data_IF_719607907317
#
_entry.id   IF_719607907317
#
_cell.length_a   1.000
_cell.length_b   1.000
_cell.length_c   1.000
_cell.angle_alpha   90.00
_cell.angle_beta   90.00
_cell.angle_gamma   90.00
#
_symmetry.space_group_name_H-M   'P 1'
#
loop_
_entity.id
_entity.type
_entity.pdbx_description
1 polymer ?
#
# COMPACT_ATOMS: atom_id res chain seq x y z
N UNK A 1 2.10 24.80 10.98
CA UNK A 1 1.83 24.40 11.71
C UNK A 1 0.31 23.29 11.45
N UNK A 2 0.05 22.00 11.98
CA UNK A 2 -1.39 21.52 11.82
C UNK A 2 -2.02 21.94 12.94
N UNK A 3 -3.66 22.26 12.47
CA UNK A 3 -4.20 22.28 13.97
C UNK A 3 -4.57 21.45 14.70
N UNK A 4 -4.03 19.99 14.52
CA UNK A 4 -4.33 19.05 15.19
C UNK A 4 -3.09 18.47 15.73
N UNK A 5 -2.94 17.97 17.36
CA UNK A 5 -2.01 16.95 17.27
C UNK A 5 -1.96 15.24 16.84
N UNK A 6 -0.47 15.12 17.42
CA UNK A 6 -0.58 13.85 16.43
C UNK A 6 -1.38 12.98 16.85
N UNK A 7 -1.40 13.00 18.10
CA UNK A 7 -2.53 11.79 18.71
C UNK A 7 -4.20 11.87 17.83
N UNK A 8 -4.54 13.43 17.49
CA UNK A 8 -6.19 13.55 17.09
C UNK A 8 -5.43 13.42 15.16
N UNK A 9 -4.30 13.30 14.93
CA UNK A 9 -4.11 13.40 13.35
C UNK A 9 -4.08 11.64 13.25
N UNK A 10 -3.53 10.96 14.34
CA UNK A 10 -3.45 9.40 13.97
C UNK A 10 -5.16 9.27 13.81
N UNK A 11 -5.79 9.67 15.31
CA UNK A 11 -7.45 9.29 15.14
C UNK A 11 -8.24 9.58 13.95
N UNK A 12 -7.69 10.17 13.24
CA UNK A 12 -8.76 10.93 12.07
C UNK A 12 -8.35 10.17 10.82
N UNK A 13 -7.03 9.71 10.71
CA UNK A 13 -6.45 9.16 9.91
C UNK A 13 -6.91 7.60 10.06
N UNK A 14 -7.04 7.30 11.02
CA UNK A 14 -7.97 5.91 11.30
C UNK A 14 -9.33 5.70 10.94
N UNK A 15 -9.99 7.03 11.27
CA UNK A 15 -11.25 7.24 11.02
C UNK A 15 -11.72 6.72 9.22
N UNK A 16 -11.00 7.56 8.62
CA UNK A 16 -10.51 7.74 7.32
C UNK A 16 -10.38 6.41 6.62
N UNK A 17 -9.73 6.28 6.90
CA UNK A 17 -8.87 4.38 6.76
C UNK A 17 -10.17 3.32 6.50
N UNK A 18 -10.64 3.57 7.63
CA UNK A 18 -11.92 2.48 8.12
C UNK A 18 -12.96 2.60 7.83
N UNK A 19 -13.34 4.24 6.98
CA UNK A 19 -14.50 4.25 6.28
C UNK A 19 -14.30 3.73 4.54
N UNK A 20 -12.97 4.17 4.29
CA UNK A 20 -12.72 3.83 2.72
C UNK A 20 -12.53 2.40 2.77
N UNK A 21 -12.41 1.45 3.54
CA UNK A 21 -12.54 -0.03 3.78
C UNK A 21 -13.87 -0.70 4.00
N UNK A 22 -14.62 0.02 5.06
CA UNK A 22 -16.13 0.13 5.29
C UNK A 22 -16.72 0.00 3.49
N UNK A 23 -16.72 0.90 2.92
CA UNK A 23 -16.86 1.51 1.55
C UNK A 23 -16.73 -0.10 0.78
N UNK A 24 -15.32 0.19 0.31
CA UNK A 24 -15.18 -1.14 -0.89
C UNK A 24 -15.40 -2.32 -0.20
N UNK A 25 -15.51 -2.77 0.85
CA UNK A 25 -16.03 -4.40 1.52
C UNK A 25 -17.77 -3.57 0.99
N UNK A 26 -18.47 -3.35 1.46
CA UNK A 26 -20.12 -3.05 1.17
C UNK A 26 -20.17 -2.93 -0.20
N UNK A 27 -19.51 -2.54 -1.12
CA UNK A 27 -19.23 -2.28 -2.38
C UNK A 27 -18.96 -3.56 -3.19
N UNK A 28 -18.20 -4.27 -2.84
CA UNK A 28 -17.78 -6.08 -2.82
C UNK A 28 -18.94 -6.74 -2.74
N UNK A 29 -19.44 -6.36 -1.93
CA UNK A 29 -20.41 -7.45 -1.70
C UNK A 29 -22.01 -7.08 -1.60
N UNK A 30 -21.73 -6.09 -3.10
CA UNK A 30 -23.02 -5.22 -3.34
C UNK A 30 -24.04 -4.81 -2.09
N UNK A 31 -23.75 -4.78 -1.19
CA UNK A 31 -24.64 -4.23 -0.20
C UNK A 31 -24.87 -2.40 -0.35
N UNK A 32 -26.17 -2.24 -0.51
CA UNK A 32 -26.60 -0.39 -0.12
C UNK A 32 -26.25 0.17 0.97
N UNK A 33 -25.33 0.82 0.95
CA UNK A 33 -24.71 1.71 2.28
C UNK A 33 -25.89 2.14 2.75
N UNK A 34 -26.23 1.71 4.19
CA UNK A 34 -27.05 1.63 5.41
C UNK A 34 -26.37 1.85 6.86
N UNK A 35 -27.27 2.23 7.79
CA UNK A 35 -26.74 2.58 9.29
C UNK A 35 -26.19 0.91 9.58
N UNK A 36 -27.56 0.64 9.78
CA UNK A 36 -27.02 -1.48 9.79
C UNK A 36 -26.16 -2.04 9.11
N UNK A 37 -25.76 -1.66 8.23
CA UNK A 37 -24.87 -2.30 6.69
C UNK A 37 -23.29 -1.81 7.52
N UNK A 38 -23.49 -0.49 7.81
CA UNK A 38 -22.24 -0.05 8.42
C UNK A 38 -21.57 -0.49 9.52
N UNK A 39 -22.86 -0.70 10.70
CA UNK A 39 -22.70 -1.28 11.97
C UNK A 39 -21.88 -2.37 11.83
N UNK A 40 -22.66 -3.61 10.93
CA UNK A 40 -22.31 -4.96 10.45
C UNK A 40 -20.99 -4.95 10.19
N UNK A 41 -20.28 -4.19 9.23
CA UNK A 41 -19.03 -4.20 8.53
C UNK A 41 -18.23 -3.63 9.49
N UNK A 42 -18.25 -2.98 10.22
CA UNK A 42 -17.54 -2.46 11.38
C UNK A 42 -17.38 -3.24 12.59
N UNK A 43 -18.21 -4.37 12.73
CA UNK A 43 -18.33 -5.51 13.54
C UNK A 43 -17.57 -6.19 13.44
N UNK A 44 -16.92 -6.85 12.07
CA UNK A 44 -16.14 -7.92 11.30
C UNK A 44 -15.05 -7.74 12.18
N UNK A 45 -14.06 -8.61 12.66
CA UNK A 45 -12.68 -8.69 13.15
C UNK A 45 -12.07 -9.16 11.51
N UNK A 46 -10.77 -9.34 11.37
CA UNK A 46 -10.21 -9.58 10.65
C UNK A 46 -10.30 -10.94 9.88
N UNK A 47 -10.58 -11.93 10.75
CA UNK A 47 -10.95 -13.63 10.91
C UNK A 47 -12.05 -13.57 10.34
N UNK A 48 -13.12 -13.06 10.70
CA UNK A 48 -14.01 -12.85 10.20
C UNK A 48 -14.86 -12.40 8.81
N UNK A 49 -13.86 -11.42 8.74
CA UNK A 49 -13.77 -11.06 7.30
C UNK A 49 -13.31 -11.89 6.43
N UNK A 50 -12.08 -12.75 6.86
CA UNK A 50 -11.36 -13.65 5.86
C UNK A 50 -12.18 -15.01 5.60
N UNK A 51 -12.50 -15.21 6.93
CA UNK A 51 -13.48 -16.56 6.55
C UNK A 51 -14.87 -16.71 6.12
N UNK A 52 -15.27 -15.60 6.26
CA UNK A 52 -17.01 -15.16 5.44
C UNK A 52 -16.80 -14.52 4.37
N UNK A 53 -16.11 -13.70 4.03
CA UNK A 53 -16.28 -12.99 2.90
C UNK A 53 -14.98 -13.52 2.05
N UNK A 54 -13.66 -13.41 2.34
CA UNK A 54 -12.42 -13.46 1.10
C UNK A 54 -12.25 -15.29 0.67
N UNK A 55 -12.17 -15.93 2.14
CA UNK A 55 -12.31 -17.53 1.67
C UNK A 55 -13.25 -18.28 0.79
N UNK A 56 -14.62 -18.00 0.92
CA UNK A 56 -15.78 -18.27 -0.10
C UNK A 56 -15.65 -17.61 -1.26
N UNK A 57 -15.30 -16.54 -1.41
CA UNK A 57 -15.04 -15.86 -2.65
C UNK A 57 -13.71 -16.13 -3.76
N UNK A 58 -12.54 -16.24 -2.60
CA UNK A 58 -11.73 -17.34 -3.67
C UNK A 58 -11.63 -18.53 -3.92
N UNK A 59 -12.77 -19.26 -3.05
CA UNK A 59 -13.17 -20.87 -3.38
C UNK A 59 -13.76 -20.91 -4.57
N UNK A 60 -14.83 -19.77 -5.14
CA UNK A 60 -15.87 -19.30 -6.05
C UNK A 60 -14.86 -19.50 -7.86
N UNK A 61 -13.72 -19.03 -7.36
CA UNK A 61 -12.50 -18.85 -8.34
C UNK A 61 -12.03 -19.78 -8.75
N UNK A 62 -11.65 -20.74 -7.77
CA UNK A 62 -10.62 -21.64 -7.59
C UNK A 62 -9.14 -21.32 -6.95
N UNK A 63 -9.13 -20.19 -6.47
CA UNK A 63 -7.99 -19.17 -6.39
C UNK A 63 -7.30 -19.99 -4.82
N UNK A 64 -6.24 -20.68 -4.37
CA UNK A 64 -5.92 -20.79 -3.47
C UNK A 64 -5.17 -19.52 -2.82
N UNK A 65 -5.72 -19.22 -1.41
CA UNK A 65 -5.23 -18.11 -0.82
C UNK A 65 -3.93 -18.12 -0.42
N UNK A 66 -3.39 -19.34 -0.22
CA UNK A 66 -1.66 -19.56 0.16
C UNK A 66 -1.08 -19.40 -0.98
N UNK A 67 -1.06 -19.32 -2.26
CA UNK A 67 -0.40 -19.67 -3.48
C UNK A 67 -0.66 -17.73 -4.03
N UNK A 68 -1.86 -17.38 -3.70
CA UNK A 68 -1.88 -15.57 -4.01
C UNK A 68 -1.25 -15.07 -2.91
N UNK A 69 -1.16 -15.38 -1.94
CA UNK A 69 -0.20 -14.78 -0.42
C UNK A 69 1.25 -14.67 -1.08
N UNK A 70 1.90 -16.01 -1.35
CA UNK A 70 2.87 -16.00 -2.00
C UNK A 70 3.14 -15.40 -3.19
N UNK A 71 2.13 -15.45 -4.18
CA UNK A 71 2.78 -14.48 -5.46
C UNK A 71 2.27 -12.76 -5.18
N UNK A 72 2.12 -12.77 -4.02
CA UNK A 72 1.99 -11.53 -3.71
C UNK A 72 3.20 -10.76 -2.96
N UNK A 73 3.75 -11.34 -2.36
CA UNK A 73 4.86 -11.24 -0.97
C UNK A 73 6.10 -10.87 -2.35
N UNK A 74 6.23 -9.67 -2.18
CA UNK A 74 7.58 -9.00 -3.02
C UNK A 74 8.38 -9.22 -2.65
N UNK A 75 8.97 -10.22 -1.55
CA UNK A 75 10.43 -11.01 -1.08
C UNK A 75 10.12 -12.32 -2.12
N UNK A 76 9.44 -12.69 -2.58
CA UNK A 76 9.39 -13.88 -3.21
C UNK A 76 9.75 -13.37 -4.78
N UNK A 77 9.81 -12.13 -5.44
CA UNK A 77 10.31 -11.58 -6.11
C UNK A 77 11.54 -10.63 -6.28
N UNK A 78 12.40 -11.19 -4.81
CA UNK A 78 13.12 -10.43 -5.06
C UNK A 78 14.34 -9.81 -6.31
N UNK A 79 14.62 -11.02 -6.94
CA UNK A 79 15.60 -11.19 -8.23
C UNK A 79 15.19 -10.44 -8.89
N UNK A 80 13.73 -10.89 -9.39
CA UNK A 80 13.72 -9.97 -10.78
C UNK A 80 13.15 -8.31 -10.20
N UNK A 81 13.27 -7.92 -9.18
CA UNK A 81 12.94 -6.83 -8.73
C UNK A 81 14.16 -6.20 -8.60
N UNK A 82 15.19 -6.82 -7.67
CA UNK A 82 16.98 -6.31 -7.69
C UNK A 82 17.33 -5.83 -9.00
N UNK A 83 17.05 -6.73 -9.84
CA UNK A 83 17.38 -6.30 -11.64
C UNK A 83 16.98 -5.69 -12.60
N UNK A 84 15.58 -5.30 -12.17
CA UNK A 84 14.73 -4.06 -12.62
C UNK A 84 15.87 -2.65 -12.65
N UNK A 85 16.36 -2.44 -13.44
CA UNK A 85 17.19 -1.23 -13.21
C UNK A 85 15.95 0.01 -13.41
N UNK A 86 15.05 0.13 -13.73
CA UNK A 86 13.96 0.72 -13.76
C UNK A 86 13.37 1.08 -12.80
N UNK A 87 13.08 0.03 -11.45
CA UNK A 87 12.81 0.30 -10.37
C UNK A 87 12.42 1.36 -9.13
N UNK A 88 12.19 2.34 -9.16
CA UNK A 88 12.32 3.70 -8.07
C UNK A 88 11.41 3.33 -6.65
N UNK A 89 11.73 3.03 -5.86
CA UNK A 89 10.66 3.19 -4.42
C UNK A 89 11.02 4.42 -4.24
N UNK A 90 9.46 4.75 -3.44
CA UNK A 90 9.04 5.97 -2.67
C UNK A 90 8.76 5.22 -0.92
N UNK A 91 9.60 5.42 -0.15
CA UNK A 91 9.14 5.31 1.02
C UNK A 91 9.14 6.05 2.20
N UNK A 92 8.39 5.64 3.60
CA UNK A 92 8.43 6.50 4.83
C UNK A 92 8.99 5.27 5.94
N UNK A 93 8.97 5.95 6.75
CA UNK A 93 9.35 5.30 8.22
C UNK A 93 8.35 4.72 8.93
N UNK A 94 7.19 5.89 8.58
CA UNK A 94 6.09 5.80 9.27
C UNK A 94 5.43 5.62 8.69
N UNK A 95 5.36 4.92 7.72
CA UNK A 95 4.20 3.84 6.96
C UNK A 95 3.62 2.80 7.54
N UNK A 96 2.18 2.65 7.75
CA UNK A 96 1.48 1.84 8.67
C UNK A 96 1.13 0.70 7.93
N UNK A 97 1.34 0.54 7.08
CA UNK A 97 1.75 -0.50 6.12
C UNK A 97 2.97 -1.59 6.05
N UNK A 98 3.78 -1.09 6.59
CA UNK A 98 5.14 -1.66 6.39
C UNK A 98 5.96 -1.54 8.25
N UNK A 99 6.05 -2.86 8.55
CA UNK A 99 6.86 -3.04 9.17
C UNK A 99 8.86 -3.06 9.41
N UNK A 100 8.96 -2.74 10.51
CA UNK A 100 10.62 -2.03 10.39
C UNK A 100 11.32 -3.62 10.04
N UNK A 101 10.84 -4.61 9.91
CA UNK A 101 11.54 -5.72 9.15
C UNK A 101 11.76 -5.57 7.03
N UNK A 102 10.33 -4.89 6.90
CA UNK A 102 10.44 -4.73 5.79
C UNK A 102 10.73 -3.30 5.27
N UNK A 103 11.38 -2.69 6.25
CA UNK A 103 11.74 -1.09 5.92
C UNK A 103 13.34 -1.73 5.87
N UNK A 104 13.50 -2.40 6.60
CA UNK A 104 15.09 -2.82 6.24
C UNK A 104 15.55 -3.74 5.24
N UNK A 105 14.81 -4.47 5.19
CA UNK A 105 15.12 -5.40 3.45
C UNK A 105 14.63 -4.43 2.12
N UNK A 106 14.00 -3.12 2.31
CA UNK A 106 13.63 -2.68 0.97
C UNK A 106 15.18 -1.76 1.28
N UNK A 107 15.87 -1.23 2.19
CA UNK A 107 16.42 -0.40 2.31
C UNK A 107 18.25 -0.84 1.83
N UNK A 108 18.47 -2.14 2.07
CA UNK A 108 18.93 -3.60 2.05
C UNK A 108 18.91 -3.58 0.17
N UNK A 109 18.35 -4.02 -0.36
CA UNK A 109 18.19 -4.55 -1.21
C UNK A 109 18.23 -3.48 -2.22
N UNK A 110 17.96 -2.17 -2.18
CA UNK A 110 17.52 -1.20 -2.72
C UNK A 110 18.06 0.05 -2.51
N UNK A 111 19.27 0.23 -2.29
CA UNK A 111 20.11 0.89 -1.66
C UNK A 111 20.23 2.31 -2.40
N UNK A 112 20.68 3.05 -2.16
CA UNK A 112 20.86 4.90 -2.58
C UNK A 112 20.11 5.32 -3.91
N UNK A 113 20.49 5.84 -5.03
CA UNK A 113 19.16 6.76 -6.13
C UNK A 113 18.17 5.31 -6.46
N UNK A 114 18.34 4.29 -5.83
CA UNK A 114 17.12 3.53 -6.27
C UNK A 114 15.71 3.88 -5.36
N UNK A 115 15.99 4.55 -4.19
CA UNK A 115 15.10 4.47 -3.13
C UNK A 115 15.02 6.13 -2.61
N UNK A 116 13.70 6.46 -2.73
CA UNK A 116 13.46 8.03 -2.15
C UNK A 116 12.96 7.43 -0.93
N UNK A 117 13.60 7.91 0.46
CA UNK A 117 13.07 7.80 1.99
C UNK A 117 13.16 9.53 2.34
N UNK A 118 11.77 8.99 2.99
CA UNK A 118 11.36 10.03 4.13
C UNK A 118 11.10 9.96 5.81
N UNK A 119 11.67 9.97 6.22
CA UNK A 119 11.52 9.89 7.80
C UNK A 119 9.88 9.54 8.10
N UNK A 120 8.92 11.12 7.61
CA UNK A 120 7.63 11.21 7.83
C UNK A 120 6.70 11.10 6.69
N UNK A 121 5.31 11.19 6.53
CA UNK A 121 4.90 10.89 5.33
C UNK A 121 3.66 9.95 5.24
N UNK A 122 3.78 8.91 6.35
CA UNK A 122 2.85 7.98 6.39
C UNK A 122 2.38 7.15 4.86
N UNK A 123 1.88 5.94 5.01
CA UNK A 123 1.23 5.65 3.26
C UNK A 123 1.07 6.84 2.41
N UNK A 124 1.65 6.30 1.48
CA UNK A 124 1.68 6.73 -0.18
C UNK A 124 2.86 8.61 0.20
N UNK A 125 3.35 8.41 1.02
CA UNK A 125 4.61 9.34 1.41
C UNK A 125 3.99 10.94 1.54
N UNK A 126 4.79 11.92 1.37
CA UNK A 126 4.33 14.02 1.04
C UNK A 126 4.61 13.71 0.30
N UNK A 127 3.55 13.43 -1.02
CA UNK A 127 3.38 13.27 -2.19
C UNK A 127 2.96 15.39 -2.34
N UNK A 128 2.52 15.58 -1.51
CA UNK A 128 2.14 17.08 -1.92
C UNK A 128 3.41 18.35 -1.66
N UNK A 129 4.73 17.26 -1.04
CA UNK A 129 5.75 18.42 -0.82
C UNK A 129 6.59 18.80 -2.22
N UNK A 130 6.95 19.84 -2.55
CA UNK A 130 8.00 19.89 -3.93
C UNK A 130 8.81 19.21 -3.64
N UNK A 131 9.51 18.67 -2.85
CA UNK A 131 10.94 17.99 -2.93
C UNK A 131 10.32 16.15 -3.47
N UNK A 132 9.49 16.11 -2.60
CA UNK A 132 8.88 14.41 -2.89
C UNK A 132 8.19 14.79 -4.37
N UNK A 133 7.72 15.42 -4.47
CA UNK A 133 7.07 15.17 -6.46
C UNK A 133 8.30 15.54 -7.29
N UNK A 134 9.68 16.44 -7.01
CA UNK A 134 11.01 16.48 -7.83
C UNK A 134 11.52 15.10 -7.95
N UNK A 135 11.63 14.65 -6.84
CA UNK A 135 12.63 13.05 -6.84
C UNK A 135 11.44 11.69 -7.66
N UNK A 136 10.43 11.86 -7.17
CA UNK A 136 9.49 11.44 -8.46
C UNK A 136 9.82 11.80 -9.62
N UNK A 137 9.23 12.72 -10.13
CA UNK A 137 9.54 13.35 -11.44
C UNK A 137 10.95 12.85 -12.35
N UNK A 138 12.12 13.16 -11.54
CA UNK A 138 13.60 12.94 -11.58
C UNK A 138 13.29 11.12 -12.02
N UNK A 139 12.86 10.45 -10.82
CA UNK A 139 12.60 9.09 -11.10
C UNK A 139 12.09 8.47 -12.61
N UNK A 140 10.75 9.17 -13.20
CA UNK A 140 10.37 8.84 -14.37
C UNK A 140 10.66 9.44 -15.22
N UNK A 141 11.35 10.40 -15.29
CA UNK A 141 12.47 11.14 -16.76
C UNK A 141 13.76 10.58 -17.39
N UNK A 142 14.21 9.29 -16.67
CA UNK A 142 14.83 8.25 -16.74
C UNK A 142 14.04 7.32 -17.89
N UNK A 143 13.25 7.87 -17.67
CA UNK A 143 13.11 6.61 -19.26
C UNK A 143 12.21 6.90 -20.70
N UNK A 144 13.14 8.06 -21.46
CA UNK A 144 13.46 7.88 -22.72
C UNK A 144 13.86 7.25 -23.11
N UNK A 145 13.89 6.02 -23.80
CA UNK A 145 14.20 4.93 -24.49
C UNK A 145 14.22 5.78 -25.67
N UNK A 146 15.53 5.89 -25.78
CA UNK A 146 16.22 6.26 -27.29
C UNK A 146 16.05 5.05 -27.60
N UNK A 147 14.97 5.32 -28.92
CA UNK A 147 14.79 3.95 -30.09
C UNK A 147 15.70 4.40 -30.75
N UNK A 148 16.58 3.93 -31.55
CA UNK A 148 17.83 3.73 -31.97
C UNK A 148 16.81 3.32 -33.20
N UNK A 149 16.53 4.53 -34.56
CA UNK A 149 16.12 3.80 -35.53
C UNK A 149 16.66 3.50 -36.75
N UNK A 150 17.25 2.04 -36.70
CA UNK A 150 17.71 1.13 -37.88
C UNK A 150 16.84 1.31 -38.95
#
# INVERSE_FOLDING_TARGET
DLPFSDQEASYLIGLSYRMTLTQTIMSSLKIRPNARAYQRVNALCWEDYYSKIVAPALAERNIDGDALAQASNLRTREPGLTAAANLKLVLTSNDFLLTDDDLAWFRERFPGERTVYSETGGHMGQLWRPEVREAMRAAIRFQTITVSAE
#
